data_IF_217071852608
#
_entry.id   IF_217071852608
#
_cell.length_a   1.000
_cell.length_b   1.000
_cell.length_c   1.000
_cell.angle_alpha   90.00
_cell.angle_beta   90.00
_cell.angle_gamma   90.00
#
_symmetry.space_group_name_H-M   'P 1'
#
loop_
_entity.id
_entity.type
_entity.pdbx_description
1 polymer ?
#
# COMPACT_ATOMS: atom_id res chain seq x y z
N UNK A 1 17.67 -20.52 -2.05
CA UNK A 1 16.80 -19.25 -3.03
C UNK A 1 17.35 -17.92 -2.58
N UNK A 2 17.22 -17.26 -3.82
CA UNK A 2 17.76 -16.11 -3.53
C UNK A 2 16.49 -14.66 -3.49
N UNK A 3 16.67 -14.57 -2.05
CA UNK A 3 15.24 -13.14 -2.15
C UNK A 3 16.11 -12.28 -2.53
N UNK A 4 14.95 -12.17 -3.61
CA UNK A 4 15.59 -9.96 -4.22
C UNK A 4 14.75 -8.65 -2.85
N UNK A 5 14.73 -7.82 -3.51
CA UNK A 5 14.38 -6.50 -2.90
C UNK A 5 12.75 -7.03 -2.69
N UNK A 6 12.44 -6.63 -1.30
CA UNK A 6 10.82 -6.41 -1.56
C UNK A 6 10.50 -5.50 -2.10
N UNK A 7 9.65 -5.95 -2.82
CA UNK A 7 8.70 -5.51 -3.55
C UNK A 7 7.80 -4.18 -2.55
N UNK A 8 7.24 -4.92 -2.05
CA UNK A 8 5.91 -4.25 -1.49
C UNK A 8 5.23 -5.28 -0.30
N UNK A 9 4.60 -4.35 0.69
CA UNK A 9 4.98 -4.95 2.35
C UNK A 9 3.66 -4.93 1.78
N UNK A 10 2.14 -6.24 2.51
CA UNK A 10 0.94 -5.74 2.76
C UNK A 10 0.80 -5.59 3.92
N UNK A 11 -0.45 -4.67 4.33
CA UNK A 11 -0.88 -4.09 5.59
C UNK A 11 -2.36 -4.42 5.78
N UNK A 12 -2.86 -4.94 6.43
CA UNK A 12 -4.20 -5.29 6.39
C UNK A 12 -5.10 -4.17 7.19
N UNK A 13 -6.18 -3.26 7.03
CA UNK A 13 -6.45 -1.89 7.49
C UNK A 13 -8.13 -1.92 7.39
N UNK A 14 -8.77 -1.80 8.26
CA UNK A 14 -10.10 -1.49 8.31
C UNK A 14 -10.69 -0.55 8.07
N UNK A 15 -9.85 0.20 6.80
CA UNK A 15 -10.25 1.51 5.85
C UNK A 15 -9.11 1.79 4.97
N UNK A 16 -9.15 1.88 3.90
CA UNK A 16 -8.14 2.09 3.29
C UNK A 16 -8.36 3.78 3.33
N UNK A 17 -9.13 3.96 3.24
CA UNK A 17 -9.22 5.78 3.23
C UNK A 17 -8.44 6.26 4.34
N UNK A 18 -8.64 5.89 5.80
CA UNK A 18 -7.91 6.61 6.78
C UNK A 18 -6.53 5.77 6.38
N UNK A 19 -6.45 4.91 5.95
CA UNK A 19 -5.04 4.37 6.27
C UNK A 19 -4.09 5.30 4.79
N UNK A 20 -4.91 5.49 3.38
CA UNK A 20 -3.98 6.60 2.79
C UNK A 20 -3.98 8.35 3.23
N UNK A 21 -4.80 8.50 4.07
CA UNK A 21 -4.73 9.40 4.69
C UNK A 21 -3.55 9.72 6.13
N UNK A 22 -3.07 8.79 6.56
CA UNK A 22 -1.96 8.48 7.38
C UNK A 22 -0.61 8.48 6.65
N UNK A 23 -1.03 7.55 4.71
CA UNK A 23 0.64 6.99 4.90
C UNK A 23 1.27 9.00 4.22
N UNK A 24 -0.08 9.45 3.69
CA UNK A 24 0.24 10.53 3.53
C UNK A 24 0.60 12.06 3.88
N UNK A 25 0.15 12.27 5.32
CA UNK A 25 0.31 13.35 6.06
C UNK A 25 1.17 12.42 7.35
N UNK A 26 1.46 11.12 7.33
CA UNK A 26 2.72 10.86 8.51
C UNK A 26 3.77 10.34 7.80
N UNK A 27 3.63 9.79 6.72
CA UNK A 27 4.41 8.98 6.17
C UNK A 27 5.31 9.45 4.71
N UNK A 28 4.48 10.72 4.64
CA UNK A 28 5.22 11.64 3.39
C UNK A 28 4.79 10.59 2.06
N UNK A 29 4.33 9.84 2.07
CA UNK A 29 3.96 9.35 0.47
C UNK A 29 3.05 10.18 -0.50
N UNK A 30 3.40 10.35 -1.36
CA UNK A 30 3.19 11.00 -2.91
C UNK A 30 2.22 10.73 -3.45
N UNK A 31 2.45 9.28 -3.89
CA UNK A 31 1.70 8.34 -4.91
C UNK A 31 0.91 7.24 -4.79
N UNK A 32 -0.75 7.42 -4.69
CA UNK A 32 -1.02 6.45 -4.19
C UNK A 32 -1.89 5.66 -5.33
N UNK A 33 -2.08 4.49 -5.67
CA UNK A 33 -3.18 4.07 -6.96
C UNK A 33 -4.17 4.17 -6.61
N UNK A 34 -5.24 4.14 -7.65
CA UNK A 34 -6.39 3.91 -7.53
C UNK A 34 -6.98 2.45 -6.76
N UNK A 35 -7.81 2.33 -5.59
CA UNK A 35 -8.43 1.44 -4.90
C UNK A 35 -9.05 0.13 -6.19
N UNK A 36 -8.84 -1.29 -5.85
CA UNK A 36 -9.75 -2.33 -6.36
C UNK A 36 -10.07 -3.29 -5.56
N UNK A 37 -11.08 -3.97 -6.24
CA UNK A 37 -11.76 -4.83 -5.20
C UNK A 37 -10.69 -6.55 -5.81
N UNK A 38 -10.48 -7.29 -5.39
CA UNK A 38 -10.30 -8.66 -5.27
C UNK A 38 -11.22 -9.42 -4.37
N UNK A 39 -12.52 -9.51 -5.35
CA UNK A 39 -13.53 -10.37 -5.05
C UNK A 39 -13.11 -12.08 -4.75
N UNK A 40 -12.43 -12.18 -5.38
CA UNK A 40 -12.35 -13.78 -5.12
C UNK A 40 -11.96 -13.73 -3.46
N UNK A 41 -11.08 -13.07 -3.22
CA UNK A 41 -10.55 -12.98 -2.07
C UNK A 41 -10.97 -12.06 -0.88
N UNK A 42 -11.89 -11.33 -1.40
CA UNK A 42 -13.14 -10.45 -0.32
C UNK A 42 -12.25 -9.50 0.38
N UNK A 43 -11.30 -9.16 -0.60
CA UNK A 43 -10.55 -7.81 0.10
C UNK A 43 -10.89 -6.66 -0.90
N UNK A 44 -10.83 -5.43 -0.79
CA UNK A 44 -10.08 -4.27 -1.36
C UNK A 44 -8.53 -3.67 -1.55
N UNK A 45 -7.87 -3.55 -2.41
CA UNK A 45 -6.58 -3.75 -2.24
C UNK A 45 -6.16 -2.00 -3.08
N UNK A 46 -5.43 -0.96 -2.11
CA UNK A 46 -4.80 0.00 -2.21
C UNK A 46 -2.92 -0.11 -2.51
N UNK A 47 -2.74 0.62 -3.49
CA UNK A 47 -1.18 0.45 -3.34
C UNK A 47 -0.59 1.86 -3.32
N UNK A 48 0.19 1.91 -2.48
CA UNK A 48 0.52 3.13 -1.98
C UNK A 48 2.17 3.13 -2.31
N UNK A 49 2.84 4.08 -2.99
CA UNK A 49 4.27 3.85 -3.09
C UNK A 49 4.86 5.28 -2.33
N UNK A 50 5.84 4.50 -1.56
CA UNK A 50 6.68 5.48 -0.73
C UNK A 50 7.89 6.13 -1.41
N UNK A 51 8.96 6.79 -0.80
CA UNK A 51 9.39 7.45 -0.73
C UNK A 51 10.81 6.84 -0.30
N UNK A 52 12.12 6.79 -1.44
CA UNK A 52 13.36 5.63 -0.98
C UNK A 52 14.30 7.10 -0.76
N UNK A 53 15.15 6.70 -0.75
CA UNK A 53 16.71 7.14 -0.84
C UNK A 53 16.75 7.76 -2.40
N UNK A 54 17.91 8.80 -1.90
CA UNK A 54 17.98 9.36 -2.82
C UNK A 54 17.27 9.52 -4.11
N UNK A 55 16.19 9.72 -3.86
CA UNK A 55 15.01 10.35 -5.13
C UNK A 55 14.53 8.53 -5.92
N UNK A 56 14.95 7.86 -5.09
CA UNK A 56 14.34 6.02 -5.81
C UNK A 56 12.79 6.13 -4.79
N UNK A 57 12.39 5.52 -5.31
CA UNK A 57 11.00 4.63 -4.55
C UNK A 57 11.01 3.75 -3.56
N UNK A 58 10.50 3.58 -2.43
CA UNK A 58 10.68 3.00 -1.14
C UNK A 58 10.22 1.89 -2.08
N UNK A 59 9.77 1.07 -0.74
CA UNK A 59 9.16 -0.11 -1.12
C UNK A 59 7.16 0.52 -0.80
N UNK A 60 6.60 -0.35 -1.83
CA UNK A 60 5.50 0.02 -2.21
C UNK A 60 4.08 -1.31 -1.11
N UNK A 61 3.50 -0.30 -0.84
CA UNK A 61 2.84 -0.76 0.24
C UNK A 61 1.26 -0.75 0.00
N UNK A 62 0.68 -2.14 0.25
CA UNK A 62 0.04 -3.01 -0.08
C UNK A 62 -1.15 -2.80 0.54
N UNK A 63 -1.92 -1.79 1.09
CA UNK A 63 -3.24 -1.72 1.76
C UNK A 63 -4.09 -2.92 1.40
N UNK A 64 -4.90 -3.52 2.58
CA UNK A 64 -5.98 -4.79 1.83
C UNK A 64 -6.98 -4.50 3.41
N UNK A 65 -7.87 -4.43 2.79
CA UNK A 65 -9.57 -3.93 3.12
C UNK A 65 -10.30 -5.39 3.43
N UNK A 66 -10.99 -5.24 4.30
CA UNK A 66 -11.88 -6.67 4.18
C UNK A 66 -13.33 -6.08 3.24
N UNK A 67 -14.39 -7.05 2.27
CA UNK A 67 -15.28 -5.89 1.76
C UNK A 67 -16.35 -6.60 2.52
N UNK A 68 -16.56 -7.72 3.31
CA UNK A 68 -17.48 -7.79 4.32
C UNK A 68 -17.47 -7.69 5.89
#
# INVERSE_FOLDING_TARGET
MKLGRLNHIGVATPSIEESVRYYREVMGATKFHKPFDLEAQGVKVCFVDTPGENGTNGPQIELIEPLG
#
